data_IF_091304083550
#
_entry.id   IF_091304083550
#
_cell.length_a   1.000
_cell.length_b   1.000
_cell.length_c   1.000
_cell.angle_alpha   90.00
_cell.angle_beta   90.00
_cell.angle_gamma   90.00
#
_symmetry.space_group_name_H-M   'P 1'
#
loop_
_entity.id
_entity.type
_entity.pdbx_description
1 polymer ?
#
# COMPACT_ATOMS: atom_id res chain seq x y z
N UNK A 1 14.41 25.91 13.82
CA UNK A 1 14.24 24.47 13.03
C UNK A 1 14.72 24.65 11.81
N UNK A 2 16.30 23.97 11.40
CA UNK A 2 16.10 24.48 9.87
C UNK A 2 15.88 23.32 9.28
N UNK A 3 15.19 23.75 8.42
CA UNK A 3 14.57 22.30 7.06
C UNK A 3 15.87 22.25 6.50
N UNK A 4 16.58 21.28 6.66
CA UNK A 4 18.01 20.78 5.22
C UNK A 4 16.89 20.37 4.43
N UNK A 5 16.18 20.94 3.33
CA UNK A 5 15.70 19.96 1.86
C UNK A 5 16.61 19.89 1.33
N UNK A 6 17.32 18.91 1.00
CA UNK A 6 18.21 18.34 -0.23
C UNK A 6 17.55 18.54 -1.57
N UNK A 7 17.84 19.50 -2.29
CA UNK A 7 17.73 19.45 -3.54
C UNK A 7 18.59 18.92 -4.78
N UNK A 8 18.28 17.79 -4.98
CA UNK A 8 19.14 17.26 -6.27
C UNK A 8 18.92 18.09 -7.67
N UNK A 9 19.90 18.91 -8.42
CA UNK A 9 19.39 19.93 -9.07
C UNK A 9 18.46 19.16 -10.55
N UNK A 10 19.03 17.92 -10.77
CA UNK A 10 18.20 17.23 -11.97
C UNK A 10 17.01 16.00 -11.14
N UNK A 11 17.04 16.17 -9.88
CA UNK A 11 15.74 15.50 -9.41
C UNK A 11 14.50 16.08 -9.51
N UNK A 12 13.40 14.89 -10.00
CA UNK A 12 12.00 15.74 -10.03
C UNK A 12 11.68 15.66 -8.35
N UNK A 13 11.96 15.07 -7.36
CA UNK A 13 11.61 14.97 -5.70
C UNK A 13 12.84 15.95 -4.95
N UNK A 14 11.82 16.25 -3.60
CA UNK A 14 12.76 16.72 -2.26
C UNK A 14 12.51 15.61 -1.25
N UNK A 15 13.97 15.62 -0.57
CA UNK A 15 13.76 14.72 0.53
C UNK A 15 13.83 15.90 1.65
N UNK A 16 13.01 14.94 2.93
CA UNK A 16 13.45 15.62 3.89
C UNK A 16 13.57 15.01 5.24
N UNK A 17 14.39 14.92 5.94
CA UNK A 17 14.40 14.17 7.41
C UNK A 17 13.24 13.57 8.07
N UNK A 18 13.04 12.67 7.97
CA UNK A 18 11.58 11.63 8.67
C UNK A 18 12.20 10.81 9.65
N UNK A 19 11.17 10.09 10.21
CA UNK A 19 11.41 9.03 11.38
C UNK A 19 12.25 7.86 11.20
N UNK A 20 12.69 7.63 9.37
CA UNK A 20 14.01 7.10 9.56
C UNK A 20 15.60 7.25 9.41
N UNK A 21 15.53 8.73 9.32
CA UNK A 21 16.56 8.98 9.18
C UNK A 21 17.81 8.67 10.39
N UNK A 22 17.69 7.98 11.17
CA UNK A 22 18.37 7.37 12.65
C UNK A 22 18.41 5.91 11.78
N UNK A 23 17.86 5.19 11.17
CA UNK A 23 17.95 3.78 10.49
C UNK A 23 19.17 3.49 9.58
N UNK A 24 19.59 2.00 10.19
CA UNK A 24 20.45 1.93 9.05
C UNK A 24 19.97 1.23 7.79
N UNK A 25 21.25 1.59 6.58
CA UNK A 25 20.36 1.76 4.84
C UNK A 25 20.43 -0.25 4.62
N UNK A 26 21.43 -0.83 5.65
CA UNK A 26 21.28 -2.15 5.14
C UNK A 26 20.15 -3.04 5.86
N UNK A 27 19.25 -2.56 7.27
CA UNK A 27 18.65 -2.79 7.74
C UNK A 27 17.26 -2.98 6.58
N UNK A 28 17.08 -1.33 6.14
CA UNK A 28 16.13 -0.72 5.28
C UNK A 28 16.11 -1.81 4.25
N UNK A 29 17.12 -1.77 3.42
CA UNK A 29 16.82 -2.93 2.60
C UNK A 29 16.64 -4.23 2.67
N UNK A 30 17.11 -5.12 3.50
CA UNK A 30 17.27 -6.44 4.07
C UNK A 30 15.56 -6.73 4.22
N UNK A 31 14.78 -5.92 5.08
CA UNK A 31 13.91 -5.76 5.24
C UNK A 31 12.36 -5.58 4.06
N UNK A 32 12.79 -4.53 3.40
CA UNK A 32 12.07 -4.83 1.73
C UNK A 32 12.47 -6.11 1.35
N UNK A 33 13.67 -6.96 1.14
CA UNK A 33 13.53 -7.77 0.25
C UNK A 33 12.70 -8.63 0.38
N UNK A 34 11.54 -8.75 0.31
CA UNK A 34 10.20 -9.59 0.56
C UNK A 34 10.53 -10.52 -0.76
N UNK A 35 11.05 -11.86 -1.20
CA UNK A 35 10.69 -12.30 -1.86
C UNK A 35 9.24 -12.46 -2.70
N UNK A 36 8.78 -11.61 -3.47
CA UNK A 36 7.09 -11.65 -3.90
C UNK A 36 7.84 -12.69 -5.04
N UNK A 37 7.10 -13.89 -4.72
CA UNK A 37 6.94 -15.07 -5.96
C UNK A 37 5.95 -14.30 -7.11
N UNK A 38 6.28 -13.35 -8.14
CA UNK A 38 4.88 -13.19 -8.78
C UNK A 38 4.88 -14.31 -10.20
N UNK A 39 3.80 -14.72 -9.38
CA UNK A 39 2.85 -15.45 -10.52
C UNK A 39 2.26 -14.91 -11.93
N UNK A 40 2.53 -15.24 -13.00
CA UNK A 40 2.09 -14.43 -13.93
C UNK A 40 0.48 -14.74 -13.69
N UNK A 41 0.12 -13.67 -13.53
CA UNK A 41 -1.93 -13.44 -13.76
C UNK A 41 -2.05 -13.29 -15.56
N UNK A 42 -2.82 -14.04 -15.95
CA UNK A 42 -3.33 -13.20 -17.22
C UNK A 42 -4.71 -12.26 -16.83
N UNK A 43 -4.56 -11.53 -16.95
CA UNK A 43 -5.93 -10.27 -16.66
C UNK A 43 -6.22 -10.27 -18.46
N UNK A 44 -7.29 -10.49 -19.00
CA UNK A 44 -7.81 -10.77 -20.10
C UNK A 44 -8.97 -9.72 -19.38
N UNK A 45 -8.87 -8.46 -19.79
CA UNK A 45 -10.19 -7.05 -20.43
C UNK A 45 -9.75 -6.42 -20.96
N UNK A 46 -9.74 -5.71 -21.58
CA UNK A 46 -9.84 -5.35 -22.91
C UNK A 46 -10.18 -4.10 -22.39
N UNK A 47 -10.09 -2.96 -21.90
CA UNK A 47 -10.19 -2.08 -20.78
C UNK A 47 -10.27 -0.43 -22.32
N UNK A 48 -11.55 0.13 -22.49
CA UNK A 48 -10.85 1.03 -23.19
C UNK A 48 -10.41 2.03 -22.70
N UNK A 49 -9.32 2.55 -23.39
CA UNK A 49 -8.86 3.98 -22.33
C UNK A 49 -9.35 4.99 -22.64
N UNK A 50 -10.46 5.01 -23.06
CA UNK A 50 -11.07 6.43 -23.87
C UNK A 50 -11.61 6.90 -23.26
N UNK A 51 -11.81 6.51 -22.12
CA UNK A 51 -12.84 6.64 -21.07
C UNK A 51 -12.59 7.65 -19.31
N UNK A 52 -11.30 7.19 -19.57
CA UNK A 52 -10.52 7.77 -18.54
C UNK A 52 -10.27 9.10 -18.32
N UNK A 53 -10.37 9.96 -17.10
CA UNK A 53 -10.12 11.42 -16.76
C UNK A 53 -8.57 11.60 -16.96
N UNK A 54 -8.19 12.36 -17.36
CA UNK A 54 -6.75 13.06 -17.13
C UNK A 54 -6.15 12.94 -16.07
N UNK A 55 -6.03 12.77 -14.81
CA UNK A 55 -6.42 12.82 -13.67
C UNK A 55 -7.15 12.58 -12.50
N UNK A 56 -6.87 10.98 -11.62
CA UNK A 56 -8.31 10.51 -10.99
C UNK A 56 -7.45 10.68 -9.49
N UNK A 57 -8.15 11.12 -8.48
CA UNK A 57 -7.58 11.03 -7.02
C UNK A 57 -8.51 10.48 -6.05
N UNK A 58 -8.79 9.24 -6.04
CA UNK A 58 -9.75 7.81 -5.06
C UNK A 58 -9.78 9.32 -3.67
N UNK A 59 -8.58 9.67 -3.18
CA UNK A 59 -9.28 10.12 -1.86
C UNK A 59 -10.34 11.70 -1.71
N UNK A 60 -10.41 11.85 -3.18
CA UNK A 60 -11.21 12.75 -3.02
C UNK A 60 -12.64 11.99 -2.79
N UNK A 61 -13.29 10.83 -3.38
CA UNK A 61 -13.86 10.46 -3.24
C UNK A 61 -14.49 9.43 -1.97
N UNK A 62 -13.83 9.87 -0.65
CA UNK A 62 -14.09 9.81 0.72
C UNK A 62 -14.26 7.86 0.78
N UNK A 63 -13.29 7.28 -0.30
CA UNK A 63 -12.88 6.05 -0.38
C UNK A 63 -11.90 5.39 0.17
N UNK A 64 -10.77 6.35 0.33
CA UNK A 64 -9.33 5.70 1.05
C UNK A 64 -9.27 6.14 2.78
N UNK A 65 -8.60 5.37 3.56
CA UNK A 65 -8.50 5.51 4.87
C UNK A 65 -7.46 6.34 5.55
N UNK A 66 -7.23 7.26 6.64
CA UNK A 66 -5.83 7.68 6.72
C UNK A 66 -4.70 6.90 6.33
N UNK A 67 -3.68 7.61 6.55
CA UNK A 67 -2.50 7.15 6.41
C UNK A 67 -2.10 6.26 7.76
N UNK A 68 -2.14 4.52 7.08
CA UNK A 68 -1.55 4.17 8.33
C UNK A 68 0.10 4.17 9.12
N UNK A 69 0.02 4.79 10.31
CA UNK A 69 1.27 4.78 11.08
C UNK A 69 2.15 3.17 11.34
N UNK A 70 3.03 2.57 10.01
CA UNK A 70 3.77 1.75 10.81
C UNK A 70 5.21 2.06 10.97
N UNK A 71 6.31 2.08 12.28
CA UNK A 71 7.47 1.97 12.04
C UNK A 71 7.89 0.61 11.39
N UNK A 72 7.00 -0.68 11.11
CA UNK A 72 7.54 -1.96 10.62
C UNK A 72 7.99 -1.90 9.08
N UNK A 73 8.71 -1.20 8.42
CA UNK A 73 8.82 -1.68 7.40
C UNK A 73 9.03 -3.37 6.96
N UNK A 74 8.59 -3.84 5.57
CA UNK A 74 8.86 -5.07 5.06
C UNK A 74 7.52 -6.32 5.67
N UNK A 75 7.82 -6.42 7.00
CA UNK A 75 6.65 -7.61 7.24
C UNK A 75 5.19 -7.38 7.32
N UNK A 76 5.14 -5.91 7.35
CA UNK A 76 3.42 -5.98 7.52
C UNK A 76 2.63 -5.15 6.08
N UNK A 77 3.77 -5.13 5.11
CA UNK A 77 3.43 -4.19 4.00
C UNK A 77 2.05 -4.93 3.37
N UNK A 78 2.20 -6.21 3.28
CA UNK A 78 1.08 -6.71 2.33
C UNK A 78 -0.04 -7.07 3.09
N UNK A 79 -0.24 -7.05 4.60
CA UNK A 79 -1.37 -6.49 5.02
C UNK A 79 -2.36 -5.64 4.94
N UNK A 80 -1.11 -4.51 4.87
CA UNK A 80 -1.66 -3.27 4.84
C UNK A 80 -2.22 -2.80 3.39
N UNK A 81 -1.41 -3.17 2.33
CA UNK A 81 -2.27 -3.20 0.86
C UNK A 81 -3.53 -4.27 0.69
N UNK A 82 -3.52 -5.31 1.40
CA UNK A 82 -4.84 -6.22 1.10
C UNK A 82 -5.73 -5.61 1.84
N UNK A 83 -5.66 -4.98 3.25
CA UNK A 83 -6.88 -3.90 3.87
C UNK A 83 -7.57 -3.07 3.07
N UNK A 84 -6.15 -2.17 2.60
CA UNK A 84 -6.48 -0.83 2.07
C UNK A 84 -7.35 -1.40 0.91
N UNK A 85 -7.14 -2.23 0.29
CA UNK A 85 -7.44 -2.46 -1.37
C UNK A 85 -9.66 -2.41 -0.80
N UNK A 86 -9.48 -3.72 0.46
CA UNK A 86 -10.67 -4.60 0.87
C UNK A 86 -11.48 -3.25 1.19
N UNK A 87 -11.33 -2.22 1.86
CA UNK A 87 -11.60 -1.20 2.26
C UNK A 87 -12.14 -0.71 1.24
N UNK A 88 -11.57 -0.32 0.28
CA UNK A 88 -11.47 0.62 -0.55
C UNK A 88 -12.71 0.15 -1.70
N UNK A 89 -12.83 -0.86 -2.02
CA UNK A 89 -13.90 -1.35 -3.10
C UNK A 89 -15.10 -1.95 -2.27
N UNK A 90 -15.00 -2.01 -1.06
CA UNK A 90 -16.20 -2.55 0.01
C UNK A 90 -16.80 -0.87 -0.23
N UNK A 91 -15.93 0.56 0.07
CA UNK A 91 -16.61 1.75 0.09
C UNK A 91 -16.81 2.41 -1.20
N UNK A 92 -16.57 1.95 -2.23
CA UNK A 92 -17.08 1.84 -3.83
C UNK A 92 -18.55 0.89 -3.94
N UNK A 93 -18.18 0.07 -3.78
CA UNK A 93 -19.69 -0.60 -3.85
C UNK A 93 -20.76 -0.32 -2.93
N UNK A 94 -20.59 -0.19 -1.38
CA UNK A 94 -21.74 0.39 -0.78
C UNK A 94 -21.77 1.85 -0.12
N UNK A 95 -20.87 2.73 -0.78
CA UNK A 95 -20.85 4.35 0.04
C UNK A 95 -20.36 4.21 1.23
N UNK A 96 -20.09 3.08 2.21
CA UNK A 96 -19.31 3.20 4.03
C UNK A 96 -17.85 2.62 3.44
N UNK A 97 -17.12 3.93 4.24
CA UNK A 97 -15.94 3.42 4.22
C UNK A 97 -15.44 3.01 5.71
N UNK A 98 -15.05 1.82 5.68
CA UNK A 98 -14.91 0.61 7.07
C UNK A 98 -13.26 0.66 7.12
N UNK A 99 -12.93 0.66 8.51
CA UNK A 99 -11.57 0.77 8.89
C UNK A 99 -11.29 -1.23 9.13
N UNK A 100 -10.68 -1.19 8.64
CA UNK A 100 -10.22 -3.09 8.72
C UNK A 100 -9.36 -3.57 9.59
N UNK A 101 -8.93 -4.59 10.10
CA UNK A 101 -8.16 -4.84 10.93
C UNK A 101 -6.81 -5.50 10.15
N UNK A 102 -5.91 -4.51 9.94
CA UNK A 102 -4.00 -4.89 9.05
C UNK A 102 -4.14 -6.48 10.03
N UNK A 103 -4.17 -6.03 11.29
CA UNK A 103 -3.31 -7.28 12.62
C UNK A 103 -4.03 -8.11 12.27
N UNK A 104 -4.99 -8.64 11.91
CA UNK A 104 -5.85 -9.46 11.89
C UNK A 104 -5.70 -10.61 10.27
N UNK A 105 -5.30 -9.35 9.43
CA UNK A 105 -4.85 -10.04 7.92
C UNK A 105 -3.53 -10.61 8.53
N UNK A 106 -2.79 -9.80 9.02
CA UNK A 106 -1.14 -10.12 9.08
C UNK A 106 -0.91 -11.77 9.83
N UNK A 107 -1.69 -12.00 11.25
CA UNK A 107 -1.56 -12.87 11.74
C UNK A 107 -2.26 -14.12 11.56
N UNK A 108 -3.57 -13.67 10.47
CA UNK A 108 -4.51 -14.81 9.65
C UNK A 108 -4.41 -15.43 8.58
N UNK A 109 -3.29 -13.92 7.66
CA UNK A 109 -2.88 -14.31 6.02
C UNK A 109 -1.76 -14.34 6.01
N UNK A 110 -0.41 -14.51 6.78
CA UNK A 110 0.65 -14.35 6.86
C UNK A 110 1.78 -14.38 5.15
N UNK A 111 0.87 -15.24 4.35
CA UNK A 111 1.43 -15.58 3.13
C UNK A 111 1.55 -14.88 1.98
N UNK A 112 2.63 -14.70 1.57
CA UNK A 112 2.61 -13.13 0.36
C UNK A 112 1.79 -13.86 -1.16
N UNK A 113 1.69 -15.13 -1.48
CA UNK A 113 1.00 -15.37 -2.61
C UNK A 113 -0.40 -15.94 -1.40
N UNK A 114 -1.28 -15.51 -1.92
CA UNK A 114 -2.56 -15.23 -1.80
C UNK A 114 -3.65 -14.74 -1.02
N UNK A 115 -3.21 -13.88 -0.41
CA UNK A 115 -3.73 -13.11 1.04
C UNK A 115 -5.59 -12.80 0.96
N UNK A 116 -5.33 -12.91 -0.89
CA UNK A 116 -7.26 -12.11 -1.07
C UNK A 116 -7.61 -13.72 -1.01
N UNK A 117 -7.32 -14.90 -1.43
CA UNK A 117 -8.38 -16.11 -1.00
C UNK A 117 -8.24 -16.32 0.44
N UNK A 118 -7.02 -16.24 1.19
CA UNK A 118 -6.81 -15.97 2.70
C UNK A 118 -7.83 -15.02 3.52
N UNK A 119 -8.15 -13.88 2.88
CA UNK A 119 -9.03 -13.00 3.70
C UNK A 119 -10.95 -13.33 3.21
N UNK A 120 -10.93 -13.94 2.10
CA UNK A 120 -12.13 -14.75 1.68
C UNK A 120 -13.01 -15.87 2.46
N UNK A 121 -11.41 -16.75 3.11
CA UNK A 121 -11.79 -17.90 3.83
C UNK A 121 -11.93 -17.98 4.96
N UNK A 122 -12.09 -16.37 5.60
CA UNK A 122 -12.04 -16.05 6.92
C UNK A 122 -13.23 -15.70 7.44
N UNK A 123 -14.22 -16.44 7.24
CA UNK A 123 -15.71 -16.99 7.21
C UNK A 123 -15.71 -18.23 8.61
#
# INVERSE_FOLDING_TARGET
MHSYQQTHPDATFRMAINHLADQNIEDLVSKRETHFQTRPVSFQNSIELNNFPESLDWRTKGVISSVFPTSQIGEIDIAIVSTELVETLYAIETGQLIEGSIPQVFDCCPQPIDVFNCINNLS
#
